data_IF_849213786756
#
_entry.id   IF_849213786756
#
_cell.length_a   1.000
_cell.length_b   1.000
_cell.length_c   1.000
_cell.angle_alpha   90.00
_cell.angle_beta   90.00
_cell.angle_gamma   90.00
#
_symmetry.space_group_name_H-M   'P 1'
#
loop_
_entity.id
_entity.type
_entity.pdbx_description
1 polymer ?
#
# COMPACT_ATOMS: atom_id res chain seq x y z
N UNK A 1 -0.18 -3.83 16.87
CA UNK A 1 0.34 -2.44 15.93
C UNK A 1 -0.43 -2.13 15.12
N UNK A 2 -0.63 -0.46 15.36
CA UNK A 2 -1.34 0.01 14.00
C UNK A 2 -0.49 0.38 12.47
N UNK A 3 -1.05 0.66 11.51
CA UNK A 3 -0.29 0.88 10.67
C UNK A 3 0.35 1.97 10.81
N UNK A 4 -0.36 2.92 11.23
CA UNK A 4 0.03 4.72 11.74
C UNK A 4 1.93 4.16 12.27
N UNK A 5 2.02 3.42 12.95
CA UNK A 5 3.00 3.14 13.83
C UNK A 5 4.40 2.55 13.13
N UNK A 6 3.94 1.57 12.01
CA UNK A 6 4.76 1.23 11.09
C UNK A 6 5.62 1.97 10.06
N UNK A 7 4.59 2.42 9.58
CA UNK A 7 4.76 4.08 8.59
C UNK A 7 5.99 4.79 9.10
N UNK A 8 5.59 5.64 10.66
CA UNK A 8 6.04 6.72 11.27
C UNK A 8 7.25 5.61 11.50
N UNK A 9 7.70 4.45 12.01
CA UNK A 9 8.81 4.02 12.60
C UNK A 9 9.77 3.62 11.27
N UNK A 10 9.22 3.28 9.68
CA UNK A 10 9.69 2.92 8.87
C UNK A 10 10.17 1.28 8.73
N UNK A 11 9.72 0.62 9.81
CA UNK A 11 9.37 -0.65 9.77
C UNK A 11 8.32 -1.40 9.10
N UNK A 12 7.50 -0.79 8.46
CA UNK A 12 6.57 -2.45 7.47
C UNK A 12 6.73 -2.23 6.71
N UNK A 13 5.78 -2.57 5.74
CA UNK A 13 6.20 -2.74 3.85
C UNK A 13 6.20 -0.64 3.43
N UNK A 14 6.57 -1.34 2.40
CA UNK A 14 6.80 0.23 1.44
C UNK A 14 5.36 0.45 0.74
N UNK A 15 4.67 -0.43 0.38
CA UNK A 15 3.53 -0.15 -0.16
C UNK A 15 2.35 -1.59 0.55
N UNK A 16 1.07 -0.96 0.60
CA UNK A 16 0.10 -2.07 0.55
C UNK A 16 -0.71 -2.39 -1.10
N UNK A 17 -0.98 -3.21 -1.14
CA UNK A 17 -2.01 -3.75 -2.44
C UNK A 17 -3.02 -4.94 -2.38
N UNK A 18 -4.30 -4.45 -2.26
CA UNK A 18 -4.99 -5.45 -2.32
C UNK A 18 -6.23 -5.62 -2.97
N UNK A 19 -7.33 -6.80 -2.85
CA UNK A 19 -8.29 -6.66 -3.96
C UNK A 19 -9.26 -5.87 -3.19
N UNK A 20 -9.31 -6.06 -1.73
CA UNK A 20 -10.70 -5.80 -0.80
C UNK A 20 -9.64 -5.40 0.35
N UNK A 21 -9.32 -4.15 0.28
CA UNK A 21 -9.20 -3.64 1.64
C UNK A 21 -10.37 -3.39 2.47
N UNK A 22 -9.91 -3.17 3.65
CA UNK A 22 -10.61 -2.80 5.47
C UNK A 22 -9.95 -0.98 5.35
N UNK A 23 -11.05 -0.31 5.95
CA UNK A 23 -10.82 1.05 5.69
C UNK A 23 -10.20 1.55 6.93
N UNK A 24 -9.77 0.80 7.97
CA UNK A 24 -9.30 1.21 8.80
C UNK A 24 -7.92 1.46 8.47
N UNK A 25 -7.27 0.28 7.09
CA UNK A 25 -6.02 0.98 6.55
C UNK A 25 -5.97 1.96 5.67
N UNK A 26 -6.76 2.48 5.35
CA UNK A 26 -6.98 3.67 4.84
C UNK A 26 -6.41 5.06 6.19
N UNK A 27 -7.26 4.83 7.22
CA UNK A 27 -7.27 5.42 8.03
C UNK A 27 -5.60 5.97 8.67
N UNK A 28 -4.79 5.00 8.69
CA UNK A 28 -3.35 4.70 8.91
C UNK A 28 -2.68 5.62 8.07
N UNK A 29 -2.49 5.42 6.78
CA UNK A 29 -2.12 6.33 5.86
C UNK A 29 -2.39 7.42 5.69
N UNK A 30 -3.48 7.76 5.76
CA UNK A 30 -3.90 9.49 5.71
C UNK A 30 -4.05 9.90 6.96
N UNK A 31 -3.90 9.73 8.47
CA UNK A 31 -2.96 9.99 9.57
C UNK A 31 -1.44 10.37 9.41
N UNK A 32 -0.84 9.65 8.56
CA UNK A 32 0.64 9.51 8.49
C UNK A 32 0.90 10.78 7.39
N UNK A 33 0.40 11.15 6.00
CA UNK A 33 0.29 12.43 5.80
C UNK A 33 -0.12 13.07 6.16
N UNK A 34 -1.45 13.36 7.08
CA UNK A 34 -1.86 14.60 7.57
C UNK A 34 -1.50 14.88 8.95
N UNK A 35 -0.38 14.28 9.38
CA UNK A 35 0.32 14.18 10.97
C UNK A 35 2.06 14.16 10.86
N UNK A 36 2.39 13.79 10.10
CA UNK A 36 3.85 13.11 9.43
C UNK A 36 4.68 13.91 8.30
N UNK A 37 3.75 14.58 7.27
CA UNK A 37 4.09 14.63 6.14
C UNK A 37 4.57 13.20 5.26
N UNK A 38 4.21 11.96 5.78
CA UNK A 38 4.81 10.69 5.24
C UNK A 38 3.45 10.33 4.51
N UNK A 39 3.73 10.45 3.38
CA UNK A 39 3.01 9.11 2.33
C UNK A 39 3.22 7.74 2.38
N UNK A 40 2.23 7.14 2.16
CA UNK A 40 2.50 5.68 1.90
C UNK A 40 1.20 5.17 0.79
N UNK A 41 2.11 4.70 -0.19
CA UNK A 41 0.66 3.90 -0.88
C UNK A 41 0.04 3.05 -0.45
N UNK A 42 -1.40 2.96 -0.72
CA UNK A 42 -2.35 2.16 -0.86
C UNK A 42 -2.98 1.75 -2.26
N UNK A 43 -2.66 0.72 -2.78
CA UNK A 43 -3.74 0.34 -3.84
C UNK A 43 -5.05 -0.27 -3.95
N UNK A 44 -6.27 0.18 -3.76
CA UNK A 44 -7.19 -1.10 -3.62
C UNK A 44 -8.27 -0.96 -4.42
N UNK A 45 -9.19 -2.19 -4.51
CA UNK A 45 -10.01 -2.68 -5.70
C UNK A 45 -9.08 -3.12 -6.48
N UNK A 46 -8.17 -3.71 -6.48
CA UNK A 46 -7.31 -4.21 -7.83
C UNK A 46 -7.84 -5.53 -7.76
N UNK A 47 -8.26 -6.09 -9.52
CA UNK A 47 -8.96 -7.38 -9.61
C UNK A 47 -7.79 -8.18 -9.22
N UNK A 48 -7.99 -9.44 -9.00
CA UNK A 48 -6.88 -10.75 -8.24
C UNK A 48 -6.01 -11.05 -9.77
N UNK A 49 -6.70 -11.16 -10.79
CA UNK A 49 -6.23 -11.43 -12.05
C UNK A 49 -4.91 -10.86 -12.57
N UNK A 50 -4.95 -9.54 -12.10
CA UNK A 50 -4.11 -8.98 -12.35
C UNK A 50 -2.89 -9.43 -11.05
N UNK A 51 -3.10 -9.44 -9.61
CA UNK A 51 -2.35 -10.27 -8.91
C UNK A 51 -1.64 -11.70 -8.93
N UNK A 52 -2.38 -12.39 -9.58
CA UNK A 52 -2.27 -13.83 -9.74
C UNK A 52 -0.77 -13.91 -10.65
N UNK A 53 -0.11 -12.72 -10.78
CA UNK A 53 1.19 -12.72 -11.79
C UNK A 53 2.29 -12.51 -10.80
N UNK A 54 1.75 -11.42 -9.41
CA UNK A 54 2.78 -11.18 -8.51
C UNK A 54 2.85 -12.57 -7.91
N UNK A 55 4.01 -12.73 -7.58
CA UNK A 55 4.19 -14.36 -6.84
C UNK A 55 5.60 -13.24 -5.48
N UNK A 56 5.74 -13.88 -4.30
CA UNK A 56 6.96 -14.09 -3.78
C UNK A 56 8.48 -13.75 -4.55
N UNK A 57 9.20 -12.71 -4.35
CA UNK A 57 10.10 -12.09 -5.10
C UNK A 57 9.77 -11.37 -6.28
N UNK A 58 8.84 -11.55 -6.50
CA UNK A 58 8.53 -10.50 -7.83
C UNK A 58 8.59 -9.02 -7.56
N UNK A 59 9.40 -8.18 -8.31
CA UNK A 59 9.83 -7.19 -8.10
C UNK A 59 9.19 -5.83 -9.08
N UNK A 60 7.95 -5.37 -7.88
CA UNK A 60 7.43 -3.88 -8.57
C UNK A 60 7.48 -3.00 -8.10
N UNK A 61 6.49 -2.07 -9.05
CA UNK A 61 6.32 -1.11 -9.03
C UNK A 61 5.25 -0.47 -8.88
N UNK A 62 5.12 0.20 -7.48
CA UNK A 62 3.54 1.09 -7.32
C UNK A 62 3.40 2.12 -7.25
N UNK A 63 2.41 2.38 -8.04
CA UNK A 63 1.83 4.03 -8.32
C UNK A 63 0.89 4.02 -7.23
N UNK A 64 0.62 4.77 -6.04
CA UNK A 64 -0.30 4.97 -5.43
C UNK A 64 -1.22 6.02 -5.55
N UNK A 65 -0.82 7.43 -6.56
CA UNK A 65 -1.34 8.34 -6.80
C UNK A 65 -2.26 8.17 -8.08
N UNK A 66 -1.68 7.09 -9.02
CA UNK A 66 -2.34 6.68 -10.22
C UNK A 66 -3.18 5.76 -10.24
N UNK A 67 -3.10 4.50 -9.34
CA UNK A 67 -3.42 3.63 -8.64
C UNK A 67 -3.48 2.43 -9.41
N UNK A 68 -1.91 2.25 -9.87
CA UNK A 68 -1.56 0.91 -10.99
C UNK A 68 -0.35 0.58 -10.16
N UNK A 69 -0.16 -0.88 -10.80
CA UNK A 69 0.80 -1.74 -10.61
C UNK A 69 1.50 -2.16 -11.79
N UNK A 70 3.32 -2.13 -11.58
CA UNK A 70 3.91 -2.65 -13.01
C UNK A 70 4.95 -3.88 -12.79
N UNK A 71 5.22 -5.06 -12.93
CA UNK A 71 5.66 -5.95 -13.00
C UNK A 71 7.29 -5.82 -13.71
N UNK A 72 8.20 -5.59 -12.61
CA UNK A 72 9.52 -5.16 -13.63
C UNK A 72 10.33 -6.73 -13.53
#
# INVERSE_FOLDING_TARGET
VCLLETIVRKMGPKAIVCEEGDPLMSSGAVAAEIFFDLKFPIIDQIDFSELEKIKNNTIVKVNGDEGYIEIL
#
